data_IF_835180566665
#
_entry.id   IF_835180566665
#
_cell.length_a   1.000
_cell.length_b   1.000
_cell.length_c   1.000
_cell.angle_alpha   90.00
_cell.angle_beta   90.00
_cell.angle_gamma   90.00
#
_symmetry.space_group_name_H-M   'P 1'
#
loop_
_entity.id
_entity.type
_entity.pdbx_description
1 polymer ?
#
# COMPACT_ATOMS: atom_id res chain seq x y z
N UNK A 1 0.37 25.76 -18.10
CA UNK A 1 1.29 25.08 -17.88
C UNK A 1 1.09 23.91 -17.85
N UNK A 2 1.24 23.20 -19.12
CA UNK A 2 0.94 22.00 -19.76
C UNK A 2 1.08 20.57 -19.12
N UNK A 3 0.12 19.45 -19.12
CA UNK A 3 0.34 18.24 -17.72
C UNK A 3 1.71 17.20 -19.08
N UNK A 4 1.76 17.02 -17.71
CA UNK A 4 3.24 15.92 -18.50
C UNK A 4 2.20 14.60 -18.48
N UNK A 5 2.63 13.97 -20.19
CA UNK A 5 2.42 12.78 -20.48
C UNK A 5 3.42 11.80 -20.24
N UNK A 6 2.48 11.18 -19.85
CA UNK A 6 3.69 9.94 -19.31
C UNK A 6 3.93 9.16 -20.59
N UNK A 7 4.72 9.00 -21.08
CA UNK A 7 5.10 8.29 -22.69
C UNK A 7 5.14 6.51 -22.13
N UNK A 8 4.22 6.31 -22.80
CA UNK A 8 3.89 4.52 -22.71
C UNK A 8 5.28 4.70 -23.77
N UNK A 9 5.92 3.74 -23.39
CA UNK A 9 7.21 2.76 -23.77
C UNK A 9 6.74 1.46 -24.72
N UNK A 10 6.27 2.04 -25.66
CA UNK A 10 5.93 0.46 -26.67
C UNK A 10 6.75 -0.85 -26.05
N UNK A 11 6.36 -1.94 -26.40
CA UNK A 11 7.25 -3.04 -26.06
C UNK A 11 7.82 -3.09 -27.62
N UNK A 12 8.93 -2.80 -27.80
CA UNK A 12 9.26 -2.87 -29.85
C UNK A 12 9.52 -4.81 -29.89
N UNK A 13 8.76 -5.20 -30.76
CA UNK A 13 9.06 -6.25 -30.97
C UNK A 13 10.29 -5.96 -32.80
N UNK A 14 10.69 -6.70 -32.76
CA UNK A 14 12.13 -7.02 -34.24
C UNK A 14 12.12 -6.27 -34.57
N UNK A 15 13.45 -5.62 -35.09
CA UNK A 15 13.54 -5.13 -36.23
C UNK A 15 14.96 -4.91 -36.49
N UNK A 16 15.93 -5.26 -37.77
CA UNK A 16 17.31 -5.06 -37.99
C UNK A 16 18.19 -3.85 -37.94
N UNK A 17 18.26 -3.24 -37.07
CA UNK A 17 19.54 -1.85 -37.54
C UNK A 17 20.63 -2.48 -38.61
N UNK A 18 20.22 -1.07 -39.54
CA UNK A 18 21.60 -0.67 -39.99
C UNK A 18 21.92 0.18 -39.61
N UNK A 19 23.45 0.12 -40.05
CA UNK A 19 24.78 0.71 -39.12
C UNK A 19 25.29 1.96 -40.16
N UNK A 20 25.16 3.16 -39.28
CA UNK A 20 25.68 4.25 -39.95
C UNK A 20 27.15 4.74 -38.70
N UNK A 21 28.25 5.51 -39.15
CA UNK A 21 29.57 5.51 -38.37
C UNK A 21 29.17 7.15 -38.02
N UNK A 22 29.85 7.43 -36.27
CA UNK A 22 30.55 8.36 -35.83
C UNK A 22 30.86 8.59 -34.83
N UNK A 23 31.35 8.13 -33.58
CA UNK A 23 32.41 8.90 -33.46
C UNK A 23 31.81 9.40 -31.14
N UNK A 24 32.82 8.98 -30.74
CA UNK A 24 32.96 9.70 -29.27
C UNK A 24 32.49 8.87 -27.94
N UNK A 25 33.39 7.39 -27.78
CA UNK A 25 33.55 6.99 -26.34
C UNK A 25 33.74 7.40 -24.99
N UNK A 26 32.52 7.30 -23.95
CA UNK A 26 32.83 7.29 -23.02
C UNK A 26 32.41 5.88 -21.93
N UNK A 27 32.89 5.56 -21.29
CA UNK A 27 32.54 4.26 -20.80
C UNK A 27 31.12 4.19 -21.00
N UNK A 28 30.32 3.05 -21.38
CA UNK A 28 28.79 2.87 -21.27
C UNK A 28 28.33 2.46 -20.01
N UNK A 29 27.59 2.81 -19.34
CA UNK A 29 27.30 2.29 -18.27
C UNK A 29 26.66 0.59 -18.61
N UNK A 30 27.31 0.02 -17.75
CA UNK A 30 27.03 -1.73 -18.09
C UNK A 30 25.64 -2.01 -18.35
N UNK A 31 25.35 -2.88 -19.17
CA UNK A 31 23.88 -2.94 -19.26
C UNK A 31 23.34 -4.12 -18.23
N UNK A 32 21.90 -3.68 -17.50
CA UNK A 32 21.34 -4.38 -16.57
C UNK A 32 22.11 -5.50 -16.91
N UNK A 33 21.77 -6.34 -15.55
CA UNK A 33 22.20 -8.07 -15.90
C UNK A 33 21.08 -8.60 -16.58
N UNK A 34 21.87 -9.28 -17.51
CA UNK A 34 20.75 -9.58 -18.39
C UNK A 34 19.91 -11.07 -17.40
N UNK A 35 18.56 -10.54 -18.03
CA UNK A 35 17.39 -11.42 -17.48
C UNK A 35 17.46 -12.79 -17.68
N UNK A 36 18.72 -13.43 -17.13
CA UNK A 36 18.85 -14.92 -17.40
C UNK A 36 17.12 -15.80 -17.12
N UNK A 37 16.71 -16.41 -18.45
CA UNK A 37 15.80 -16.90 -18.85
C UNK A 37 16.55 -18.67 -17.47
N UNK A 38 16.08 -18.34 -16.71
CA UNK A 38 15.53 -19.45 -15.78
C UNK A 38 15.05 -20.61 -16.50
N UNK A 39 15.27 -21.82 -17.00
CA UNK A 39 13.96 -22.83 -17.90
C UNK A 39 12.95 -23.25 -16.37
N UNK A 40 13.19 -22.93 -15.09
CA UNK A 40 12.67 -23.76 -13.84
C UNK A 40 12.72 -22.69 -12.89
N UNK A 41 11.45 -22.51 -12.02
CA UNK A 41 11.67 -21.79 -10.96
C UNK A 41 11.50 -23.00 -9.50
N UNK A 42 12.13 -22.13 -8.55
CA UNK A 42 12.00 -22.88 -7.29
C UNK A 42 10.89 -22.25 -6.43
N UNK A 43 10.23 -20.92 -7.01
CA UNK A 43 9.06 -20.81 -6.19
C UNK A 43 8.08 -20.16 -6.93
N UNK A 44 6.53 -20.24 -7.46
CA UNK A 44 5.36 -19.67 -8.24
C UNK A 44 4.43 -19.13 -6.87
N UNK A 45 4.13 -17.98 -6.92
CA UNK A 45 3.75 -16.92 -6.50
C UNK A 45 1.96 -16.99 -7.29
N UNK A 46 1.17 -17.51 -7.08
CA UNK A 46 -0.08 -16.86 -8.34
C UNK A 46 -0.98 -16.38 -7.51
N UNK A 47 -1.19 -14.87 -8.27
CA UNK A 47 -1.60 -13.84 -8.27
C UNK A 47 -0.74 -12.52 -8.71
N UNK A 48 -0.72 -11.32 -8.71
CA UNK A 48 0.16 -10.06 -8.85
C UNK A 48 -1.21 -9.30 -8.34
N UNK A 49 -2.01 -9.88 -7.39
CA UNK A 49 -2.64 -8.37 -6.31
C UNK A 49 -1.81 -8.12 -5.45
N UNK A 50 -1.98 -7.12 -4.54
CA UNK A 50 -1.05 -6.63 -3.29
C UNK A 50 -0.33 -7.46 -2.10
N UNK A 51 -1.01 -8.46 -1.66
CA UNK A 51 -0.45 -10.07 -1.16
C UNK A 51 0.46 -10.59 -1.92
N UNK A 52 0.20 -11.17 -2.80
CA UNK A 52 0.64 -12.12 -4.03
C UNK A 52 2.55 -11.30 -3.95
N UNK A 53 2.39 -9.89 -4.57
CA UNK A 53 3.51 -9.03 -5.08
C UNK A 53 4.52 -8.73 -3.67
N UNK A 54 3.56 -8.44 -2.66
CA UNK A 54 4.17 -7.83 -1.41
C UNK A 54 4.88 -9.35 -0.83
N UNK A 55 4.25 -10.39 -0.62
CA UNK A 55 4.82 -12.16 -0.50
C UNK A 55 5.88 -12.48 -1.69
N UNK A 56 5.69 -12.15 -2.83
CA UNK A 56 7.03 -12.37 -4.08
C UNK A 56 7.90 -11.29 -3.29
N UNK A 57 7.85 -10.23 -2.98
CA UNK A 57 9.13 -8.81 -2.87
C UNK A 57 9.96 -9.51 -1.48
N UNK A 58 9.19 -9.86 -1.08
CA UNK A 58 9.83 -10.41 0.85
C UNK A 58 10.51 -11.90 0.55
N UNK A 59 9.86 -12.41 -0.38
CA UNK A 59 10.77 -14.05 -0.60
C UNK A 59 12.39 -13.72 -1.46
N UNK A 60 12.30 -12.91 -2.09
CA UNK A 60 12.65 -12.71 -3.26
C UNK A 60 14.33 -11.78 -2.36
N UNK A 61 13.74 -10.95 -1.04
CA UNK A 61 14.51 -10.10 -0.15
C UNK A 61 15.65 -11.23 0.90
N UNK A 62 14.46 -11.84 0.80
CA UNK A 62 14.88 -13.19 2.30
C UNK A 62 15.96 -14.55 1.46
N UNK A 63 15.38 -14.85 0.17
CA UNK A 63 16.08 -15.99 -0.25
C UNK A 63 16.65 -15.53 -1.69
N UNK A 64 17.67 -14.47 -1.95
CA UNK A 64 18.27 -14.15 -3.29
C UNK A 64 18.47 -14.96 -4.07
N UNK A 65 19.20 -16.75 -3.49
CA UNK A 65 19.55 -17.47 -4.46
C UNK A 65 18.45 -18.07 -5.30
N UNK A 66 17.33 -18.06 -4.99
CA UNK A 66 16.07 -19.04 -5.00
C UNK A 66 15.44 -17.82 -6.39
N UNK A 67 15.00 -19.00 -7.72
CA UNK A 67 14.46 -18.68 -8.47
C UNK A 67 12.80 -18.37 -8.61
N UNK A 68 12.34 -17.18 -8.67
CA UNK A 68 10.57 -16.80 -8.51
C UNK A 68 10.03 -16.62 -10.04
N UNK A 69 9.06 -17.02 -9.82
CA UNK A 69 8.05 -16.56 -10.73
C UNK A 69 6.37 -16.44 -10.13
N UNK A 70 6.28 -15.08 -10.60
CA UNK A 70 4.89 -14.45 -10.28
C UNK A 70 3.56 -14.91 -11.41
N UNK A 71 2.51 -15.63 -11.28
CA UNK A 71 1.72 -15.64 -12.39
C UNK A 71 0.60 -14.92 -12.18
N UNK A 72 0.22 -13.85 -13.08
CA UNK A 72 -1.11 -13.46 -13.45
C UNK A 72 -2.23 -13.95 -14.15
N UNK A 73 -3.05 -14.42 -13.95
CA UNK A 73 -4.24 -14.36 -15.21
C UNK A 73 -4.19 -13.52 -16.00
N UNK A 74 -4.43 -11.91 -15.36
CA UNK A 74 -5.22 -10.66 -16.38
C UNK A 74 -3.23 -10.38 -16.74
N UNK A 75 -3.70 -9.15 -17.80
CA UNK A 75 -2.80 -8.86 -18.43
C UNK A 75 -1.80 -7.47 -17.87
N UNK A 76 -2.75 -6.95 -16.69
CA UNK A 76 -2.43 -5.90 -15.66
C UNK A 76 -1.95 -6.71 -14.33
N UNK A 77 -1.13 -5.88 -13.52
CA UNK A 77 -1.20 -6.61 -12.08
C UNK A 77 -2.49 -5.27 -11.66
N UNK A 78 -2.78 -6.08 -10.17
CA UNK A 78 -3.49 -5.17 -9.03
C UNK A 78 -4.97 -5.43 -10.04
N UNK A 79 -5.05 -5.52 -11.22
CA UNK A 79 -6.58 -5.41 -12.06
C UNK A 79 -8.01 -5.63 -11.26
N UNK A 80 -7.90 -6.56 -10.16
CA UNK A 80 -8.98 -7.04 -9.26
C UNK A 80 -9.14 -6.01 -8.07
N UNK A 81 -9.23 -6.62 -6.94
CA UNK A 81 -9.39 -5.86 -5.59
C UNK A 81 -8.50 -4.99 -5.09
N UNK A 82 -7.09 -4.99 -5.48
CA UNK A 82 -5.99 -4.23 -5.20
C UNK A 82 -6.17 -3.39 -5.97
N UNK A 83 -6.53 -3.21 -7.05
CA UNK A 83 -6.48 -1.97 -8.11
C UNK A 83 -8.00 -1.10 -7.58
N UNK A 84 -8.86 -2.31 -7.38
CA UNK A 84 -10.58 -1.45 -6.83
C UNK A 84 -10.88 -1.45 -5.06
N UNK A 85 -10.34 -0.66 -4.43
CA UNK A 85 -10.56 -0.08 -2.82
C UNK A 85 -10.14 1.51 -2.46
N UNK A 86 -10.59 1.41 -1.48
CA UNK A 86 -10.41 2.98 -1.18
C UNK A 86 -9.25 3.42 -1.03
N UNK A 87 -7.93 2.49 -0.83
CA UNK A 87 -6.56 3.08 -0.57
C UNK A 87 -6.45 3.47 0.92
N UNK A 88 -7.21 3.21 1.76
CA UNK A 88 -7.05 3.45 3.05
C UNK A 88 -6.44 2.60 4.14
N UNK A 89 -4.93 3.22 4.31
CA UNK A 89 -4.52 2.51 5.33
C UNK A 89 -5.54 2.04 6.91
N UNK A 90 -5.53 1.31 6.89
CA UNK A 90 -6.54 0.83 8.25
C UNK A 90 -5.21 1.15 9.63
N UNK A 91 -6.23 1.26 10.45
CA UNK A 91 -5.77 1.48 11.86
C UNK A 91 -5.78 0.07 12.53
N UNK A 92 -6.57 -0.40 12.47
CA UNK A 92 -6.82 -1.76 12.95
C UNK A 92 -7.77 -1.56 14.28
N UNK A 93 -8.73 -0.85 14.48
CA UNK A 93 -9.67 -0.10 15.91
C UNK A 93 -11.02 -1.34 15.82
N UNK A 94 -11.16 -1.59 14.61
CA UNK A 94 -12.67 -2.62 14.34
C UNK A 94 -11.93 -4.07 14.87
N UNK A 95 -11.08 -4.08 14.69
CA UNK A 95 -10.75 -5.95 14.54
C UNK A 95 -10.44 -6.62 16.00
N UNK A 96 -11.16 -8.18 15.94
CA UNK A 96 -11.20 -8.44 17.46
C UNK A 96 -9.32 -8.71 18.03
N UNK A 97 -9.64 -8.27 18.99
CA UNK A 97 -8.35 -7.96 20.08
C UNK A 97 -7.24 -9.14 20.00
N UNK A 98 -6.09 -9.65 19.96
CA UNK A 98 -5.25 -10.92 19.66
C UNK A 98 -5.83 -11.76 18.29
N UNK A 99 -6.26 -11.35 17.43
CA UNK A 99 -6.34 -12.06 15.89
C UNK A 99 -5.78 -11.12 15.19
N UNK A 100 -5.57 -11.98 14.26
CA UNK A 100 -4.31 -11.83 13.05
C UNK A 100 -4.43 -11.26 12.55
N UNK A 101 -5.71 -10.30 12.38
CA UNK A 101 -6.39 -8.91 11.52
C UNK A 101 -5.90 -8.15 12.32
N UNK A 102 -6.00 -7.94 13.73
CA UNK A 102 -5.44 -6.97 14.48
C UNK A 102 -4.06 -6.79 14.23
N UNK A 103 -3.42 -7.76 14.32
CA UNK A 103 -1.83 -7.61 14.99
C UNK A 103 -1.20 -7.07 13.55
N UNK A 104 -1.88 -7.69 12.46
CA UNK A 104 -0.94 -7.45 10.89
C UNK A 104 -1.49 -6.13 10.82
N UNK A 105 -2.40 -5.49 10.96
CA UNK A 105 -3.38 -4.59 10.56
C UNK A 105 -2.59 -3.75 11.24
N UNK A 106 -2.28 -3.42 12.31
CA UNK A 106 -1.37 -2.31 13.47
C UNK A 106 -0.05 -2.10 12.54
N UNK A 107 1.16 -3.72 12.86
CA UNK A 107 1.89 -3.12 12.34
C UNK A 107 2.31 -3.04 11.03
N UNK A 108 1.66 -3.75 9.91
CA UNK A 108 0.94 -3.44 8.84
C UNK A 108 1.16 -1.68 7.70
N UNK A 109 0.30 -1.18 8.94
CA UNK A 109 0.00 0.13 8.67
C UNK A 109 1.70 1.03 8.79
N UNK A 110 2.27 0.45 10.22
CA UNK A 110 3.86 1.56 10.41
C UNK A 110 4.47 0.98 9.03
N UNK A 111 4.63 -0.65 8.99
CA UNK A 111 5.41 -1.08 7.59
C UNK A 111 5.10 -0.35 5.96
N UNK A 112 3.43 -0.40 5.91
CA UNK A 112 3.20 0.41 4.78
C UNK A 112 3.83 2.08 4.64
N UNK A 113 3.27 3.06 5.65
CA UNK A 113 4.09 4.55 5.60
C UNK A 113 5.35 4.51 5.54
N UNK A 114 6.45 3.84 6.08
CA UNK A 114 7.32 3.45 6.08
C UNK A 114 7.48 2.98 4.28
N UNK A 115 6.90 2.14 3.87
CA UNK A 115 7.63 1.57 2.73
C UNK A 115 7.47 2.88 1.41
N UNK A 116 6.31 3.20 1.95
CA UNK A 116 5.59 4.60 0.94
C UNK A 116 7.03 5.71 0.99
N UNK A 117 7.38 6.06 2.36
CA UNK A 117 8.23 7.10 2.53
C UNK A 117 9.91 6.75 1.57
N UNK A 118 9.78 5.09 2.01
CA UNK A 118 11.34 4.71 1.48
C UNK A 118 10.96 5.10 -0.22
N UNK A 119 9.78 4.51 -0.87
CA UNK A 119 9.51 4.81 -2.41
C UNK A 119 9.30 6.04 -3.22
N UNK A 120 9.37 6.94 -2.28
CA UNK A 120 8.65 7.98 -2.87
C UNK A 120 6.89 7.73 -3.18
N UNK A 121 6.16 7.00 -2.70
CA UNK A 121 4.89 7.32 -2.99
C UNK A 121 3.41 7.55 -2.43
N UNK A 122 3.26 8.59 -2.94
CA UNK A 122 2.50 9.33 -2.69
C UNK A 122 1.20 8.92 -1.48
N UNK A 123 1.53 9.32 -0.24
CA UNK A 123 0.14 9.02 0.55
C UNK A 123 -0.72 10.34 1.22
N UNK A 124 -1.59 10.24 1.56
CA UNK A 124 -1.71 11.12 3.10
C UNK A 124 -2.20 10.75 4.24
N UNK A 125 -2.07 11.46 5.34
CA UNK A 125 -2.10 10.81 6.88
C UNK A 125 -3.04 11.52 7.40
N UNK A 126 -4.47 11.74 6.51
CA UNK A 126 -5.70 12.61 7.11
C UNK A 126 -5.72 12.08 8.26
N UNK A 127 -5.83 11.44 8.66
CA UNK A 127 -6.42 10.52 10.24
C UNK A 127 -7.78 9.83 9.90
N UNK A 128 -8.28 9.57 11.00
CA UNK A 128 -9.53 9.24 10.99
C UNK A 128 -10.55 9.29 12.27
N UNK A 129 -12.14 9.64 11.56
CA UNK A 129 -12.76 9.85 12.53
C UNK A 129 -13.84 8.87 12.34
N UNK A 130 -14.18 8.68 13.41
CA UNK A 130 -15.49 7.37 14.29
C UNK A 130 -16.44 8.20 15.51
N UNK A 131 -17.86 8.65 14.81
CA UNK A 131 -18.76 9.45 15.59
C UNK A 131 -19.47 8.24 16.01
N UNK A 132 -20.10 9.41 17.30
CA UNK A 132 -21.74 8.82 17.75
C UNK A 132 -22.30 9.87 17.35
N UNK A 133 -23.72 9.56 16.53
CA UNK A 133 -24.76 10.70 16.33
C UNK A 133 -25.61 10.57 17.19
N UNK A 134 -25.86 9.44 17.69
CA UNK A 134 -27.26 9.42 18.68
C UNK A 134 -26.26 8.83 20.02
N UNK A 135 -27.19 9.29 21.38
CA UNK A 135 -26.59 8.65 22.34
C UNK A 135 -26.50 7.61 22.76
N UNK A 136 -27.12 6.80 21.80
CA UNK A 136 -27.49 5.42 22.46
C UNK A 136 -26.14 4.52 21.70
N UNK A 137 -25.19 5.07 20.57
CA UNK A 137 -24.20 4.61 19.88
C UNK A 137 -22.80 5.65 21.08
N UNK A 138 -22.94 6.17 21.74
CA UNK A 138 -22.01 6.37 22.56
C UNK A 138 -21.18 4.99 23.34
N UNK A 139 -21.70 3.96 23.89
CA UNK A 139 -21.15 2.82 24.67
C UNK A 139 -20.46 2.06 23.73
N UNK A 140 -21.06 1.77 22.26
CA UNK A 140 -20.64 1.68 21.45
C UNK A 140 -19.20 1.68 20.57
N UNK A 141 -19.21 3.11 20.56
CA UNK A 141 -17.67 4.01 20.26
C UNK A 141 -16.89 3.86 21.52
N UNK A 142 -17.67 3.58 23.04
CA UNK A 142 -16.57 3.65 24.02
C UNK A 142 -15.75 1.88 24.05
N UNK A 143 -16.54 1.31 23.63
CA UNK A 143 -16.03 -0.36 23.22
C UNK A 143 -15.14 -0.44 21.98
N UNK A 144 -15.25 0.27 21.42
CA UNK A 144 -13.83 0.55 19.68
C UNK A 144 -13.01 1.10 20.20
N UNK A 145 -13.07 2.48 21.15
CA UNK A 145 -11.77 2.59 21.58
C UNK A 145 -11.39 1.98 22.97
N UNK A 146 -11.72 1.01 23.63
CA UNK A 146 -11.36 0.38 24.40
C UNK A 146 -10.59 -0.84 23.47
N UNK A 147 -10.82 -1.19 22.51
CA UNK A 147 -10.97 -2.43 21.47
C UNK A 147 -8.90 -1.84 20.95
N UNK A 148 -9.52 -0.59 20.42
CA UNK A 148 -8.18 0.24 20.17
C UNK A 148 -7.43 0.20 20.81
N UNK A 149 -7.24 0.40 21.88
CA UNK A 149 -5.98 0.51 22.94
C UNK A 149 -5.27 -0.76 23.29
N UNK A 150 -6.55 -1.77 23.36
CA UNK A 150 -6.01 -3.54 23.60
C UNK A 150 -5.16 -4.09 22.01
N UNK A 151 -5.51 -3.32 21.02
CA UNK A 151 -4.73 -3.76 19.96
C UNK A 151 -3.78 -2.71 19.04
N UNK A 152 -3.65 -1.63 20.52
CA UNK A 152 -2.14 -0.65 20.40
C UNK A 152 -2.04 -0.11 19.26
N UNK A 153 -3.32 0.50 18.46
CA UNK A 153 -3.67 0.99 18.02
C UNK A 153 -2.77 2.67 18.20
N UNK A 154 -2.12 3.37 17.51
CA UNK A 154 -1.38 4.39 18.25
C UNK A 154 -2.02 5.65 17.38
N UNK A 155 -1.63 7.01 18.52
CA UNK A 155 -2.42 8.25 18.09
C UNK A 155 -3.99 8.35 18.52
N UNK A 156 -4.59 6.93 19.28
CA UNK A 156 -6.00 7.45 19.61
C UNK A 156 -6.72 8.03 21.02
N UNK A 157 -7.54 8.82 20.38
CA UNK A 157 -7.89 10.26 21.42
C UNK A 157 -9.60 10.11 21.27
N UNK A 158 -9.88 10.30 22.19
CA UNK A 158 -11.60 10.42 22.68
C UNK A 158 -11.72 12.18 22.42
N UNK A 159 -12.14 12.67 21.46
CA UNK A 159 -12.20 14.24 20.87
C UNK A 159 -13.63 14.90 21.04
N UNK A 160 -13.91 15.78 21.38
CA UNK A 160 -15.66 16.30 21.96
C UNK A 160 -15.94 17.65 20.69
N UNK A 161 -17.47 17.41 20.85
CA UNK A 161 -17.99 17.99 19.76
C UNK A 161 -17.06 19.77 18.81
N UNK A 162 -16.58 20.26 19.63
CA UNK A 162 -16.19 21.31 19.37
C UNK A 162 -14.79 20.90 18.60
N UNK A 163 -13.87 20.21 19.27
CA UNK A 163 -12.31 19.72 18.55
C UNK A 163 -13.10 19.05 17.31
N UNK A 164 -14.35 18.43 16.81
CA UNK A 164 -14.83 18.01 16.22
C UNK A 164 -14.88 19.46 14.46
N UNK A 165 -15.64 20.47 14.77
CA UNK A 165 -16.18 21.55 14.41
C UNK A 165 -15.03 22.28 14.12
N UNK A 166 -13.44 22.50 14.57
CA UNK A 166 -12.34 23.17 14.14
C UNK A 166 -11.73 21.88 13.42
N UNK A 167 -11.84 20.36 13.73
CA UNK A 167 -11.54 19.25 12.38
C UNK A 167 -11.98 19.97 11.14
N UNK A 168 -13.48 19.36 11.18
CA UNK A 168 -15.06 18.82 10.22
C UNK A 168 -15.90 19.83 10.53
N UNK A 169 -15.67 21.30 9.94
CA UNK A 169 -16.92 22.28 10.18
C UNK A 169 -18.09 21.83 9.11
N UNK A 170 -17.91 20.55 8.56
CA UNK A 170 -19.30 20.46 7.71
C UNK A 170 -20.03 19.07 8.77
N UNK A 171 -19.46 18.41 9.37
CA UNK A 171 -19.90 17.50 10.35
C UNK A 171 -20.52 17.78 11.73
N UNK A 172 -21.99 17.57 11.32
CA UNK A 172 -23.11 17.34 12.70
C UNK A 172 -22.60 16.40 13.40
N UNK A 173 -22.20 16.39 15.01
CA UNK A 173 -22.69 15.17 15.25
C UNK A 173 -21.97 16.00 17.07
N UNK A 174 -23.06 15.51 18.00
CA UNK A 174 -23.32 16.01 19.09
C UNK A 174 -22.42 14.99 20.63
N UNK A 175 -21.64 14.11 20.05
CA UNK A 175 -21.08 13.54 20.78
C UNK A 175 -19.80 12.36 20.57
N UNK A 176 -19.01 12.16 21.09
CA UNK A 176 -17.49 12.14 20.98
C UNK A 176 -16.91 11.28 19.99
N UNK A 177 -15.58 11.14 19.60
CA UNK A 177 -15.09 10.94 18.32
C UNK A 177 -13.50 9.85 18.93
N UNK A 178 -13.48 8.71 18.22
CA UNK A 178 -12.15 8.48 17.84
C UNK A 178 -11.06 8.83 16.57
N UNK A 179 -9.76 9.61 17.24
CA UNK A 179 -8.96 10.07 16.56
C UNK A 179 -7.83 9.13 16.05
N UNK A 180 -7.52 8.88 15.14
CA UNK A 180 -5.67 8.55 14.61
C UNK A 180 -5.69 9.16 13.53
#
# INVERSE_FOLDING_TARGET
SPPLKWRRRRCCGHGRAAAGPGRCGGPSPSPPPLRVFCSTFDVAVVGAGIVGLASARELVLRHPELAFAVLEKEKELAHHQSGHNSGVIHSGIYYTPGSLKAKLCVQGAALCYEYCDQKGIPYKQCGKLIVAVEQDEIPRLKALYERGLQNNVRGLKLIGSKEIQAKEPFCRVRNFLIFN
#
